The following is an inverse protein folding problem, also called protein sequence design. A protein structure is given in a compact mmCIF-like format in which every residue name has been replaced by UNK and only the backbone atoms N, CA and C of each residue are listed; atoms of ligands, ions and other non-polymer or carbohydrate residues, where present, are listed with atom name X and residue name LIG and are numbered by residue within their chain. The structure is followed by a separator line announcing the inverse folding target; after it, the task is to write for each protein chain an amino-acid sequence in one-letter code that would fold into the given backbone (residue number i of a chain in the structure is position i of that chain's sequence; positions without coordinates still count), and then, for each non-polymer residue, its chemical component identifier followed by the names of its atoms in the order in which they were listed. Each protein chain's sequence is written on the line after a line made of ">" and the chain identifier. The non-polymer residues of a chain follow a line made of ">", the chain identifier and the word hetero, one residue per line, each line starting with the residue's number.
data_IF_674075782960
#
_entry.id   IF_674075782960
#
_cell.length_a   1.000
_cell.length_b   1.000
_cell.length_c   1.000
_cell.angle_alpha   90.00
_cell.angle_beta   90.00
_cell.angle_gamma   90.00
#
_symmetry.space_group_name_H-M   'P 1'
#
loop_
_entity.id
_entity.type
_entity.pdbx_description
1 polymer ?
#
# COMPACT_ATOMS: atom_id res chain seq x y z
N UNK A 1 11.26 -8.71 -0.34
CA UNK A 1 11.28 -8.85 -1.64
C UNK A 1 12.10 -7.37 -2.23
N UNK A 2 12.77 -7.56 -3.08
CA UNK A 2 13.66 -6.34 -3.60
C UNK A 2 13.50 -5.97 -5.44
N UNK A 3 13.01 -5.04 -5.42
CA UNK A 3 13.20 -4.73 -7.12
C UNK A 3 14.07 -3.73 -7.57
N UNK A 4 14.98 -3.48 -8.39
CA UNK A 4 15.65 -2.40 -8.90
C UNK A 4 15.19 -2.03 -10.09
N UNK A 5 15.43 -0.44 -10.39
CA UNK A 5 15.93 -0.22 -11.35
C UNK A 5 14.56 -0.30 -12.25
N UNK A 6 13.11 -0.63 -11.60
CA UNK A 6 11.95 -0.82 -12.40
C UNK A 6 11.39 0.70 -13.03
N UNK A 7 11.47 0.73 -14.45
CA UNK A 7 10.63 2.41 -14.97
C UNK A 7 9.43 2.55 -14.25
N UNK A 8 9.04 3.62 -14.27
CA UNK A 8 7.54 3.87 -13.23
C UNK A 8 6.77 3.82 -14.51
N UNK A 9 6.58 3.68 -15.85
CA UNK A 9 5.87 3.29 -16.58
C UNK A 9 4.87 1.88 -16.73
N UNK A 10 5.67 1.00 -15.46
CA UNK A 10 5.10 -0.27 -15.85
C UNK A 10 4.37 -0.03 -14.32
N UNK A 11 4.75 0.64 -13.29
CA UNK A 11 3.61 0.95 -12.82
C UNK A 11 2.59 1.48 -12.74
N UNK A 12 2.53 2.65 -14.08
CA UNK A 12 1.17 3.70 -13.82
C UNK A 12 0.31 3.03 -15.00
N UNK A 13 0.12 1.57 -15.02
CA UNK A 13 -0.27 0.84 -16.11
C UNK A 13 -2.03 1.17 -15.60
N UNK A 14 -3.33 2.25 -15.67
CA UNK A 14 -3.94 2.05 -15.10
C UNK A 14 -4.45 2.74 -13.40
N UNK A 15 -3.37 3.55 -12.99
CA UNK A 15 -3.05 3.82 -11.52
C UNK A 15 -3.53 5.23 -11.50
N UNK A 16 -4.64 5.57 -10.91
CA UNK A 16 -4.92 6.84 -10.34
C UNK A 16 -4.36 7.12 -8.87
N UNK A 17 -3.59 8.34 -9.16
CA UNK A 17 -2.95 9.11 -7.24
C UNK A 17 -1.85 9.61 -7.61
N UNK A 18 -0.42 9.80 -6.52
CA UNK A 18 0.43 9.84 -6.84
C UNK A 18 1.63 9.08 -7.52
N UNK A 19 1.17 7.75 -7.98
CA UNK A 19 2.39 7.25 -8.87
C UNK A 19 2.23 7.70 -10.12
N UNK A 20 0.46 8.10 -10.68
CA UNK A 20 -0.18 8.03 -12.17
C UNK A 20 0.34 9.11 -12.47
N UNK A 21 0.60 10.04 -11.78
CA UNK A 21 1.08 11.89 -11.69
C UNK A 21 2.94 11.77 -12.45
N UNK A 22 3.46 10.49 -11.97
CA UNK A 22 5.05 10.18 -12.07
C UNK A 22 5.36 9.88 -13.20
N UNK A 23 5.41 10.43 -14.34
CA UNK A 23 5.48 10.02 -15.84
C UNK A 23 6.70 9.85 -16.47
N UNK A 24 8.04 9.82 -16.24
CA UNK A 24 9.45 9.40 -16.21
C UNK A 24 9.65 9.05 -14.48
N UNK A 25 11.15 8.07 -15.30
CA UNK A 25 12.14 7.95 -13.83
C UNK A 25 12.19 6.54 -13.66
N UNK A 26 13.02 5.74 -12.60
CA UNK A 26 13.03 4.55 -11.92
C UNK A 26 13.15 4.73 -11.15
N UNK A 27 12.50 3.59 -9.99
CA UNK A 27 12.32 3.07 -8.97
C UNK A 27 12.81 1.87 -8.65
N UNK A 28 13.28 2.46 -7.46
CA UNK A 28 13.54 0.63 -6.44
C UNK A 28 12.87 0.55 -5.29
N UNK A 29 12.75 -0.75 -4.82
CA UNK A 29 11.75 -1.32 -4.19
C UNK A 29 12.05 -2.21 -2.92
N UNK A 30 11.85 -1.95 -1.74
CA UNK A 30 12.43 -2.75 -0.94
C UNK A 30 11.19 -2.92 0.03
N UNK A 31 10.42 -4.32 0.01
CA UNK A 31 9.73 -4.42 0.50
C UNK A 31 8.90 -5.62 1.72
N UNK A 32 9.28 -5.66 2.81
CA UNK A 32 9.05 -6.12 3.86
C UNK A 32 7.80 -7.13 4.55
N UNK A 33 7.39 -8.19 4.03
CA UNK A 33 5.87 -8.55 4.17
C UNK A 33 5.82 -9.66 4.78
N UNK A 34 4.42 -9.59 6.01
CA UNK A 34 4.17 -9.97 7.32
C UNK A 34 3.18 -10.37 6.46
N UNK A 35 3.36 -12.12 6.17
CA UNK A 35 1.84 -13.11 6.57
C UNK A 35 1.61 -13.07 7.70
N UNK A 36 0.38 -13.22 7.83
CA UNK A 36 -0.45 -13.80 8.90
C UNK A 36 -0.19 -15.14 8.87
N UNK A 37 -0.04 -15.67 10.49
CA UNK A 37 -0.08 -17.03 10.99
C UNK A 37 -1.07 -17.75 10.54
N UNK A 38 -0.59 -18.89 9.81
CA UNK A 38 -1.44 -20.14 9.38
C UNK A 38 -2.22 -20.57 10.82
N UNK A 39 -3.76 -20.40 10.78
CA UNK A 39 -4.32 -21.60 11.80
C UNK A 39 -3.48 -22.55 11.46
N UNK A 40 -3.14 -23.61 12.13
CA UNK A 40 -2.84 -25.14 11.68
C UNK A 40 -3.56 -26.07 11.13
N UNK A 41 -4.68 -25.16 10.75
CA UNK A 41 -5.85 -26.46 10.10
C UNK A 41 -5.50 -26.06 8.60
N UNK A 42 -5.28 -24.77 7.79
CA UNK A 42 -5.20 -24.26 6.50
C UNK A 42 -4.66 -25.09 5.35
N UNK A 43 -3.62 -26.03 5.48
CA UNK A 43 -2.94 -26.40 4.36
C UNK A 43 -3.19 -27.76 4.61
N UNK A 44 -3.29 -28.52 6.18
CA UNK A 44 -3.35 -29.99 6.55
C UNK A 44 -5.00 -30.29 6.16
N UNK A 45 -6.16 -29.27 6.59
CA UNK A 45 -7.08 -29.77 6.29
C UNK A 45 -7.93 -29.86 4.41
N UNK A 46 -7.07 -29.13 3.96
CA UNK A 46 -7.46 -29.09 2.71
C UNK A 46 -6.77 -30.29 2.16
N UNK A 47 -5.54 -30.96 2.88
CA UNK A 47 -5.28 -32.25 2.10
C UNK A 47 -5.89 -33.18 3.20
N UNK A 48 -6.48 -32.97 3.90
CA UNK A 48 -7.74 -34.11 4.52
C UNK A 48 -8.54 -34.38 3.99
N UNK A 49 -9.15 -33.10 3.52
CA UNK A 49 -10.57 -33.17 2.73
C UNK A 49 -10.52 -33.42 1.17
N UNK A 50 -9.03 -33.40 0.58
CA UNK A 50 -8.84 -34.15 -0.41
C UNK A 50 -8.64 -35.85 -0.14
N UNK A 51 -8.34 -36.23 0.56
CA UNK A 51 -7.87 -37.41 0.98
C UNK A 51 -9.36 -38.30 1.73
N UNK A 52 -10.15 -37.18 2.07
CA UNK A 52 -11.37 -38.11 2.52
C UNK A 52 -12.73 -37.92 1.22
N UNK A 53 -12.17 -37.15 0.46
CA UNK A 53 -13.17 -37.03 -0.86
C UNK A 53 -12.65 -38.10 -2.01
N UNK A 54 -11.18 -38.42 -2.21
CA UNK A 54 -10.76 -39.52 -2.57
C UNK A 54 -11.14 -40.97 -2.17
N UNK A 55 -11.35 -41.16 -0.69
CA UNK A 55 -11.48 -41.96 -0.17
C UNK A 55 -12.57 -42.59 -0.19
N UNK A 56 -14.22 -41.36 -0.14
CA UNK A 56 -15.17 -41.44 -0.07
C UNK A 56 -15.56 -41.81 -1.49
N UNK A 57 -14.94 -41.34 -2.59
CA UNK A 57 -15.14 -42.05 -4.10
C UNK A 57 -14.99 -43.47 -3.93
N UNK A 58 -13.47 -44.13 -3.87
CA UNK A 58 -12.93 -45.51 -3.47
C UNK A 58 -13.94 -46.77 -3.32
N UNK A 59 -14.37 -46.05 -1.87
CA UNK A 59 -15.24 -47.18 -1.25
C UNK A 59 -16.77 -47.01 -1.81
N UNK A 60 -17.16 -45.74 -2.12
CA UNK A 60 -18.39 -46.03 -3.05
C UNK A 60 -18.50 -46.70 -4.20
N UNK A 61 -17.29 -46.95 -4.92
CA UNK A 61 -17.42 -47.78 -6.12
C UNK A 61 -16.74 -49.30 -5.51
N UNK A 62 -16.38 -49.53 -4.50
CA UNK A 62 -16.22 -50.70 -3.89
C UNK A 62 -17.30 -51.60 -3.55
N UNK A 63 -18.54 -50.78 -3.28
CA UNK A 63 -19.91 -51.72 -2.88
C UNK A 63 -21.06 -51.50 -3.79
N UNK A 64 -20.70 -51.75 -4.89
CA UNK A 64 -21.89 -51.46 -6.03
C UNK A 64 -22.10 -53.02 -6.79
N UNK A 65 -21.78 -53.96 -6.55
CA UNK A 65 -22.49 -55.85 -6.08
C UNK A 65 -22.84 -56.25 -5.37
N UNK A 66 -24.24 -55.91 -4.80
CA UNK A 66 -24.88 -56.64 -3.99
C UNK A 66 -26.65 -56.09 -3.74
N UNK A 67 -27.39 -56.71 -4.31
CA UNK A 67 -28.90 -57.02 -3.38
C UNK A 67 -29.62 -55.37 -3.59
N UNK A 68 -30.69 -55.64 -4.11
CA UNK A 68 -31.91 -55.60 -3.60
C UNK A 68 -32.88 -55.72 -2.03
N UNK A 69 -33.95 -54.79 -2.52
CA UNK A 69 -35.52 -55.04 -1.16
C UNK A 69 -35.37 -54.24 -0.05
N UNK A 70 -36.16 -52.98 -0.20
CA UNK A 70 -37.04 -52.31 0.52
C UNK A 70 -37.01 -52.09 2.17
N UNK A 71 -37.50 -50.75 2.51
CA UNK A 71 -38.33 -50.54 3.58
C UNK A 71 -38.93 -48.66 3.21
N UNK A 72 -39.72 -48.55 3.56
CA UNK A 72 -40.82 -47.35 4.05
C UNK A 72 -40.42 -46.93 4.82
N UNK A 73 -40.64 -45.39 5.34
CA UNK A 73 -41.18 -44.66 6.45
C UNK A 73 -41.27 -43.00 6.75
N UNK A 74 -41.92 -42.49 6.18
CA UNK A 74 -42.47 -41.43 6.96
C UNK A 74 -41.44 -40.20 7.29
N UNK A 75 -41.79 -38.48 6.63
CA UNK A 75 -40.79 -38.24 7.19
C UNK A 75 -41.93 -36.72 7.27
N UNK A 76 -42.05 -36.02 8.61
CA UNK A 76 -43.18 -35.29 8.72
C UNK A 76 -41.87 -33.80 8.65
N UNK A 77 -42.48 -32.87 8.27
CA UNK A 77 -42.13 -31.31 8.13
C UNK A 77 -43.79 -30.80 9.46
N UNK A 78 -43.22 -29.71 10.44
CA UNK A 78 -42.56 -28.40 9.94
C UNK A 78 -42.28 -28.18 11.15
N UNK A 79 -40.94 -27.08 11.23
CA UNK A 79 -41.89 -25.21 12.07
C UNK A 79 -40.27 -24.28 11.75
N UNK A 80 -41.03 -23.43 10.92
CA UNK A 80 -39.43 -22.32 11.27
C UNK A 80 -39.30 -21.79 12.57
N UNK A 81 -38.21 -21.39 12.59
CA UNK A 81 -37.34 -20.96 13.79
C UNK A 81 -36.24 -19.90 12.91
N UNK A 82 -36.39 -18.75 13.36
CA UNK A 82 -35.70 -17.66 12.99
C UNK A 82 -34.16 -17.94 12.47
N UNK A 83 -34.06 -17.08 11.37
CA UNK A 83 -32.26 -17.33 11.06
C UNK A 83 -31.89 -16.24 11.91
N UNK A 84 -31.50 -16.45 13.44
CA UNK A 84 -30.66 -15.28 13.95
C UNK A 84 -29.35 -15.28 12.55
N UNK A 85 -29.31 -14.66 12.06
CA UNK A 85 -27.77 -14.42 11.34
C UNK A 85 -26.69 -13.97 12.81
N UNK A 86 -26.36 -14.75 12.88
CA UNK A 86 -25.33 -14.76 13.88
C UNK A 86 -24.07 -14.94 12.54
N UNK A 87 -23.65 -13.65 12.25
CA UNK A 87 -22.50 -13.37 11.78
C UNK A 87 -21.52 -13.90 11.95
N UNK A 88 -20.91 -14.92 11.35
CA UNK A 88 -19.91 -15.59 11.67
C UNK A 88 -19.09 -14.72 11.14
N UNK A 89 -18.24 -13.75 11.66
CA UNK A 89 -17.24 -13.02 11.30
C UNK A 89 -16.26 -13.78 10.63
N UNK A 90 -15.53 -13.98 9.45
CA UNK A 90 -14.78 -15.05 8.73
C UNK A 90 -13.58 -15.20 9.54
N UNK A 91 -12.95 -16.19 9.87
CA UNK A 91 -11.75 -16.19 10.60
C UNK A 91 -10.77 -15.53 9.64
N UNK A 92 -10.89 -15.28 8.49
CA UNK A 92 -9.97 -14.73 7.83
C UNK A 92 -9.88 -13.20 7.64
N UNK A 93 -11.11 -12.48 8.22
CA UNK A 93 -11.01 -10.95 8.31
C UNK A 93 -10.19 -10.73 9.32
N UNK A 94 -10.15 -11.64 9.97
CA UNK A 94 -8.94 -11.20 11.39
C UNK A 94 -7.58 -11.10 10.67
N UNK A 95 -7.27 -11.78 9.81
CA UNK A 95 -5.92 -12.04 8.98
C UNK A 95 -5.44 -10.89 8.62
N UNK A 96 -4.61 -10.07 8.79
CA UNK A 96 -3.95 -9.37 8.21
C UNK A 96 -2.66 -9.58 7.21
N UNK A 97 -2.58 -8.82 6.73
CA UNK A 97 -1.10 -8.51 6.00
C UNK A 97 -0.30 -7.65 6.19
N UNK A 98 0.87 -7.18 6.69
CA UNK A 98 1.51 -6.16 6.53
C UNK A 98 2.90 -6.13 5.96
N UNK A 99 2.85 -4.97 5.01
CA UNK A 99 3.82 -4.78 4.41
C UNK A 99 4.15 -3.30 4.36
N UNK A 100 5.50 -3.73 4.60
CA UNK A 100 6.19 -2.46 5.08
C UNK A 100 7.25 -1.64 3.36
N UNK A 101 7.02 -1.30 2.91
CA UNK A 101 7.59 -0.73 1.45
C UNK A 101 8.63 0.72 1.93
N UNK A 102 9.73 0.43 1.39
CA UNK A 102 11.02 1.55 0.85
C UNK A 102 11.04 1.61 -0.40
N UNK A 103 10.61 3.11 -1.07
CA UNK A 103 10.53 3.35 -2.33
C UNK A 103 11.40 4.57 -2.70
N UNK A 104 12.48 4.01 -3.26
CA UNK A 104 13.39 5.05 -3.63
C UNK A 104 13.06 5.63 -5.11
N UNK A 105 12.71 7.05 -6.28
CA UNK A 105 12.25 7.37 -6.83
C UNK A 105 13.70 7.73 -7.52
N UNK A 106 14.02 7.65 -8.40
CA UNK A 106 15.18 8.04 -9.17
C UNK A 106 14.52 9.11 -10.15
N UNK A 107 15.54 9.76 -10.39
CA UNK A 107 15.20 11.03 -11.20
C UNK A 107 13.73 11.08 -12.16
N UNK A 108 12.76 11.56 -11.30
CA UNK A 108 11.34 11.15 -11.48
C UNK A 108 10.99 12.51 -12.28
N UNK A 109 10.39 12.63 -13.28
CA UNK A 109 9.35 13.83 -13.55
C UNK A 109 7.78 13.33 -13.53
N UNK A 110 7.06 14.37 -12.84
CA UNK A 110 5.49 14.52 -12.51
C UNK A 110 4.98 15.56 -12.74
N UNK A 111 3.67 15.42 -14.18
CA UNK A 111 2.91 16.44 -13.76
C UNK A 111 1.27 16.85 -13.56
N UNK A 112 0.63 17.61 -13.05
CA UNK A 112 -0.60 17.35 -12.59
C UNK A 112 -1.60 16.77 -13.54
N UNK A 113 -2.09 16.11 -12.90
CA UNK A 113 -3.53 14.92 -13.71
C UNK A 113 -4.42 16.18 -13.94
N UNK A 114 -4.67 15.57 -15.06
CA UNK A 114 -6.51 16.43 -15.86
C UNK A 114 -7.11 16.11 -15.57
N UNK A 115 -7.67 15.11 -14.64
CA UNK A 115 -9.03 14.66 -13.87
C UNK A 115 -8.13 13.73 -12.58
N UNK A 116 -9.27 14.09 -11.33
CA UNK A 116 -9.10 13.53 -10.24
C UNK A 116 -9.85 13.07 -9.57
N UNK A 117 -11.36 13.02 -10.13
CA UNK A 117 -12.42 13.36 -9.62
C UNK A 117 -12.63 11.81 -8.70
N UNK A 118 -12.02 10.87 -8.99
CA UNK A 118 -11.84 9.79 -8.72
C UNK A 118 -11.67 9.01 -7.22
N UNK A 119 -10.56 9.73 -7.17
CA UNK A 119 -9.77 9.38 -5.80
C UNK A 119 -10.23 10.23 -4.17
N UNK A 120 -10.88 9.75 -3.60
CA UNK A 120 -11.31 9.89 -2.11
C UNK A 120 -10.51 10.70 -1.44
N UNK A 121 -9.23 9.76 -1.15
CA UNK A 121 -8.43 10.57 -0.65
C UNK A 121 -6.94 11.16 -0.82
N UNK A 122 -7.61 12.38 -2.02
CA UNK A 122 -6.77 13.41 -2.83
C UNK A 122 -7.12 14.64 -2.64
N UNK A 123 -6.37 15.39 -1.89
CA UNK A 123 -6.73 16.99 -1.58
C UNK A 123 -5.84 17.83 -2.79
N UNK A 124 -7.16 18.49 -3.55
CA UNK A 124 -6.65 19.53 -5.18
C UNK A 124 -5.60 20.07 -4.53
N UNK A 125 -6.16 20.68 -2.68
CA UNK A 125 -4.85 21.74 -2.77
C UNK A 125 -3.07 21.22 -2.90
N UNK A 126 -2.89 20.21 -2.06
CA UNK A 126 -1.53 19.43 -2.63
C UNK A 126 -0.96 18.59 -3.45
N UNK A 127 -1.80 18.60 -4.65
CA UNK A 127 -1.68 18.21 -5.77
C UNK A 127 -0.11 18.95 -6.80
N UNK A 128 -1.15 20.47 -7.03
CA UNK A 128 0.55 21.07 -7.19
C UNK A 128 1.73 21.13 -6.76
N UNK A 129 1.79 21.53 -5.15
CA UNK A 129 2.73 21.78 -4.31
C UNK A 129 3.40 19.86 -4.34
N UNK A 130 2.90 19.26 -4.46
CA UNK A 130 3.40 17.54 -4.46
C UNK A 130 4.44 17.59 -5.95
N UNK A 131 3.37 17.44 -6.95
CA UNK A 131 4.26 17.63 -8.39
C UNK A 131 5.57 18.77 -8.47
N UNK A 132 5.41 20.27 -8.15
CA UNK A 132 6.43 20.82 -7.66
C UNK A 132 7.29 20.19 -7.18
N UNK A 133 6.93 19.89 -6.12
CA UNK A 133 8.54 19.03 -5.17
C UNK A 133 8.92 17.63 -6.02
N UNK A 134 8.55 16.96 -6.57
CA UNK A 134 8.95 15.72 -7.02
C UNK A 134 9.70 16.30 -8.06
N UNK A 135 9.31 17.34 -8.67
CA UNK A 135 10.02 17.84 -9.87
C UNK A 135 10.70 18.96 -9.52
N UNK A 136 11.56 19.01 -8.19
CA UNK A 136 12.50 19.87 -7.23
C UNK A 136 13.54 19.34 -7.36
N UNK A 137 13.23 18.03 -7.15
CA UNK A 137 14.53 17.01 -6.41
C UNK A 137 14.83 16.20 -7.69
N UNK A 138 16.23 16.58 -7.50
CA UNK A 138 17.07 16.16 -8.86
C UNK A 138 17.98 14.76 -8.53
N UNK A 139 17.69 13.99 -7.63
CA UNK A 139 18.60 12.71 -7.29
C UNK A 139 17.63 11.58 -6.92
N UNK A 140 17.42 11.58 -5.98
CA UNK A 140 16.23 10.39 -5.55
C UNK A 140 15.06 11.08 -4.53
N UNK A 141 14.15 10.75 -4.57
CA UNK A 141 13.15 10.93 -3.33
C UNK A 141 12.75 9.27 -2.48
N UNK A 142 13.23 9.30 -1.44
CA UNK A 142 12.93 8.01 -0.27
C UNK A 142 11.39 8.53 0.23
N UNK A 143 10.78 7.12 -0.21
CA UNK A 143 9.52 6.87 0.54
C UNK A 143 9.32 5.84 0.92
N UNK A 144 9.09 5.69 2.58
CA UNK A 144 8.85 4.86 3.46
C UNK A 144 6.74 4.76 3.43
N UNK A 145 6.56 3.71 3.16
CA UNK A 145 4.58 3.32 3.05
C UNK A 145 4.95 1.63 3.81
N UNK A 146 3.81 1.88 4.61
CA UNK A 146 3.31 0.86 5.00
C UNK A 146 1.80 0.23 5.17
N UNK A 147 1.64 -0.95 3.91
CA UNK A 147 0.22 -1.02 4.25
C UNK A 147 -0.44 -2.41 4.83
N UNK A 148 -1.34 -2.42 5.47
CA UNK A 148 -2.04 -2.90 5.97
C UNK A 148 -3.19 -3.81 5.57
N UNK A 149 -3.50 -4.72 4.94
CA UNK A 149 -4.68 -5.21 4.08
C UNK A 149 -5.10 -6.68 5.04
N UNK A 150 -6.21 -6.85 5.00
CA UNK A 150 -7.14 -7.90 5.20
C UNK A 150 -6.61 -8.81 4.17
N UNK A 151 -6.00 -10.15 4.99
CA UNK A 151 -6.20 -11.91 3.73
C UNK A 151 -7.72 -12.06 2.75
N UNK A 152 -8.52 -11.10 3.44
CA UNK A 152 -9.92 -11.86 2.74
C UNK A 152 -9.86 -10.73 1.34
N UNK A 153 -9.24 -9.81 1.33
CA UNK A 153 -9.70 -8.90 -0.03
C UNK A 153 -8.63 -9.02 -0.58
N UNK A 154 -7.73 -10.11 -0.25
CA UNK A 154 -6.16 -10.90 -2.08
C UNK A 154 -7.84 -12.02 -2.33
N UNK A 155 -8.68 -12.68 -1.89
CA UNK A 155 -9.48 -13.75 -2.39
C UNK A 155 -9.83 -13.41 -3.57
N UNK A 156 -9.79 -14.03 -5.37
CA UNK A 156 -9.89 -13.86 -6.43
C UNK A 156 -9.30 -12.87 -6.78
N UNK A 157 -7.81 -11.74 -6.47
CA UNK A 157 -7.55 -11.53 -7.01
C UNK A 157 -5.80 -11.79 -7.49
N UNK A 158 -5.59 -11.62 -8.84
CA UNK A 158 -4.35 -11.91 -9.41
C UNK A 158 -2.90 -11.33 -9.52
N UNK A 159 -3.63 -10.04 -9.32
CA UNK A 159 -2.83 -8.79 -9.43
C UNK A 159 -2.91 -7.74 -8.25
N UNK A 160 -1.98 -6.68 -8.29
CA UNK A 160 -1.94 -5.74 -7.44
C UNK A 160 -3.05 -4.64 -7.62
N UNK A 161 -3.42 -4.36 -8.50
CA UNK A 161 -4.45 -3.86 -8.73
C UNK A 161 -5.90 -4.27 -8.60
N UNK A 162 -6.45 -5.34 -8.70
CA UNK A 162 -7.51 -5.92 -8.42
C UNK A 162 -7.55 -6.07 -7.15
N UNK A 163 -6.38 -6.68 -5.97
CA UNK A 163 -6.56 -6.78 -4.88
C UNK A 163 -6.34 -5.07 -3.88
N UNK A 164 -6.82 -4.38 -4.82
CA UNK A 164 -6.51 -2.85 -4.29
C UNK A 164 -5.18 -2.42 -3.07
N UNK A 165 -4.44 -3.17 -3.42
CA UNK A 165 -3.22 -3.16 -2.66
C UNK A 165 -2.22 -1.89 -3.34
N UNK A 166 -2.75 -1.02 -4.46
CA UNK A 166 -2.20 -0.54 -5.59
C UNK A 166 -2.80 1.01 -5.02
N UNK A 167 -4.08 1.10 -4.65
CA UNK A 167 -4.78 2.05 -3.80
C UNK A 167 -4.23 2.60 -2.33
N UNK A 168 -4.14 1.61 -1.37
CA UNK A 168 -3.42 1.67 -0.13
C UNK A 168 -2.50 2.14 -0.55
N UNK A 169 -1.42 1.35 -1.31
CA UNK A 169 -0.31 2.15 -1.53
C UNK A 169 -0.26 3.66 -2.15
N UNK A 170 -0.70 3.86 -3.17
CA UNK A 170 -0.58 5.19 -3.59
C UNK A 170 -1.24 6.23 -2.48
N UNK A 171 -2.26 5.74 -1.90
CA UNK A 171 -2.77 6.54 -0.34
C UNK A 171 -1.40 7.24 0.07
N UNK A 172 -0.78 5.52 0.67
CA UNK A 172 0.43 5.97 1.68
C UNK A 172 1.73 6.95 0.81
N UNK A 173 1.57 6.98 -0.50
CA UNK A 173 2.43 7.73 -0.84
C UNK A 173 2.02 8.86 -1.19
N UNK A 174 1.13 9.35 -1.19
CA UNK A 174 0.53 10.44 -1.17
C UNK A 174 0.81 11.25 0.43
N UNK A 175 -0.13 10.90 1.17
CA UNK A 175 0.72 10.96 2.64
C UNK A 175 2.10 11.22 3.03
N UNK A 176 3.00 10.54 2.45
CA UNK A 176 4.33 10.27 2.69
C UNK A 176 5.24 11.69 1.76
N UNK A 177 4.11 11.97 0.40
CA UNK A 177 4.83 13.11 0.00
C UNK A 177 4.31 14.36 0.95
N UNK A 178 3.01 14.39 1.38
CA UNK A 178 2.50 16.00 1.76
C UNK A 178 3.51 15.85 3.18
N UNK A 179 3.92 15.36 4.04
CA UNK A 179 4.59 15.45 5.04
C UNK A 179 6.13 15.77 4.74
N UNK A 180 6.62 15.34 2.98
CA UNK A 180 7.81 15.71 2.97
C UNK A 180 7.77 16.85 2.81
N UNK A 181 7.17 17.58 2.57
CA UNK A 181 7.31 18.61 1.43
C UNK A 181 6.99 19.60 2.70
N UNK A 182 5.91 19.92 4.08
CA UNK A 182 5.91 20.29 4.64
C UNK A 182 7.68 20.45 5.55
N UNK A 183 8.11 19.43 5.66
CA UNK A 183 9.36 18.91 6.43
C UNK A 183 10.83 19.62 5.63
N UNK A 184 10.55 19.66 4.09
CA UNK A 184 11.48 20.34 3.15
C UNK A 184 11.72 21.90 3.38
N UNK A 185 10.31 22.42 3.38
CA UNK A 185 9.86 23.92 3.78
C UNK A 185 10.36 24.46 4.82
N UNK A 186 10.09 24.08 6.50
CA UNK A 186 10.56 23.92 7.71
C UNK A 186 12.16 23.87 7.73
N UNK A 187 13.11 22.66 7.22
CA UNK A 187 14.28 22.69 7.26
C UNK A 187 15.21 23.87 6.68
N UNK A 188 14.62 23.98 4.94
CA UNK A 188 14.92 25.48 4.07
C UNK A 188 15.00 26.80 4.72
N UNK A 189 13.22 27.00 5.71
CA UNK A 189 12.96 28.25 6.69
C UNK A 189 14.75 28.40 8.07
N UNK A 190 14.26 26.84 8.60
CA UNK A 190 15.52 27.04 9.86
C UNK A 190 16.78 26.94 8.90
N UNK A 191 17.83 26.27 7.77
CA UNK A 191 18.72 26.68 7.06
C UNK A 191 18.69 28.26 6.96
N UNK A 192 18.01 29.59 6.44
CA UNK A 192 17.72 30.26 6.00
C UNK A 192 18.12 31.53 7.24
N UNK A 193 17.03 30.87 8.78
CA UNK A 193 17.61 32.10 9.93
C UNK A 193 19.12 31.48 10.40
N UNK A 194 19.41 30.33 10.35
CA UNK A 194 21.02 30.26 10.75
C UNK A 194 21.62 30.92 9.64
N UNK A 195 21.79 30.76 8.21
CA UNK A 195 22.98 31.71 7.90
C UNK A 195 22.56 33.30 7.67
N UNK A 196 21.00 33.54 7.89
CA UNK A 196 20.39 35.24 8.15
C UNK A 196 21.40 35.83 9.52
N UNK A 197 21.52 35.02 10.18
CA UNK A 197 22.00 35.68 11.22
C UNK A 197 23.35 35.67 10.81
N UNK A 198 24.53 34.80 10.59
CA UNK A 198 25.91 34.44 10.29
C UNK A 198 26.04 35.99 9.50
N UNK A 199 25.31 35.80 8.52
CA UNK A 199 25.52 36.74 7.22
C UNK A 199 25.70 38.69 7.82
N UNK A 200 23.86 38.77 8.92
CA UNK A 200 23.99 39.81 9.52
C UNK A 200 25.51 40.68 10.38
N UNK A 201 25.72 39.56 10.99
CA UNK A 201 26.69 39.37 11.89
C UNK A 201 28.09 39.75 11.41
N UNK A 202 28.46 39.29 9.72
CA UNK A 202 29.29 39.68 9.45
C UNK A 202 29.05 41.00 8.58
N UNK A 203 28.00 41.38 8.62
CA UNK A 203 27.81 42.58 7.72
C UNK A 203 27.82 44.26 8.80
N UNK A 204 27.27 43.21 9.97
CA UNK A 204 27.33 44.55 11.21
C UNK A 204 29.01 45.14 11.54
N UNK A 205 30.14 43.66 11.65
CA UNK A 205 31.31 43.74 11.81
C UNK A 205 31.86 44.35 10.56
N UNK A 206 31.65 43.91 8.99
CA UNK A 206 31.70 44.82 8.17
C UNK A 206 31.72 46.63 8.39
N UNK A 207 30.85 46.93 8.53
CA UNK A 207 30.22 48.10 8.93
C UNK A 207 31.36 48.47 9.69
N UNK A 208 31.36 48.17 10.96
CA UNK A 208 32.13 49.20 11.96
C UNK A 208 33.45 49.09 11.52
N UNK A 209 34.09 48.36 10.76
CA UNK A 209 35.30 48.35 10.48
C UNK A 209 35.83 49.36 9.25
N UNK A 210 34.30 50.02 8.34
CA UNK A 210 34.22 50.81 7.66
C UNK A 210 34.32 52.09 7.93
N UNK A 211 33.84 51.92 9.23
CA UNK A 211 33.45 53.71 9.73
C UNK A 211 34.47 53.91 10.64
N UNK A 212 35.14 52.56 11.42
CA UNK A 212 35.99 53.09 12.21
C UNK A 212 37.87 53.45 11.38
N UNK A 213 37.95 52.92 9.65
CA UNK A 213 38.71 53.17 8.45
C UNK A 213 38.65 54.70 8.31
N UNK A 214 37.37 55.19 8.82
CA UNK A 214 37.01 56.78 8.06
C UNK A 214 37.11 57.63 8.97
N UNK A 215 37.92 57.56 10.57
CA UNK A 215 37.99 58.19 11.51
C UNK A 215 39.83 58.50 11.66
N UNK A 216 40.33 57.81 11.19
CA UNK A 216 41.90 58.11 11.00
C UNK A 216 42.64 58.51 10.17
#
# INVERSE_FOLDING_TARGET
>A
MRIDGLSIDHLNRGVEGPFGWIHEGNVDIVADIMFPADSDEGIAKVMSDFYDRMEATVTATGNRIGSDFHRDVSREHPAEGDAVATETENEDDRRFLVMDMRVQFNDVRAAVPLFTNDISYVNNALIRPIVAYINSKRTFIPVNCRVVKRASEFDGSWTIYDSGLMDDLSREMYEAFARDINDDHQMRARRFKKVGIWTLQLAAQALFIGLAGNIA
#
